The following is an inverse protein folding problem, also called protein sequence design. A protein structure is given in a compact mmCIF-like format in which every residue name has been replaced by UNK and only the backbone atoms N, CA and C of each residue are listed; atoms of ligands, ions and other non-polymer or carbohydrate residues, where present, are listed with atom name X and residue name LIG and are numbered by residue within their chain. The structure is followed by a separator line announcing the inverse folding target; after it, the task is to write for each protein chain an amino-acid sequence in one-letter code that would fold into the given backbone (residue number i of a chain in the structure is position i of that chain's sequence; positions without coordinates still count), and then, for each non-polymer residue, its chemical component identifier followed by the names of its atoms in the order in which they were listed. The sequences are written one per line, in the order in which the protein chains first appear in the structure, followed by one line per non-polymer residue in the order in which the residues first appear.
data_IF_867816090533
#
_entry.id   IF_867816090533
#
_cell.length_a   1.000
_cell.length_b   1.000
_cell.length_c   1.000
_cell.angle_alpha   90.00
_cell.angle_beta   90.00
_cell.angle_gamma   90.00
#
_symmetry.space_group_name_H-M   'P 1'
#
loop_
_entity.id
_entity.type
_entity.pdbx_description
1 polymer ?
#
# COMPACT_ATOMS: atom_id res chain seq x y z
N UNK A 1 27.19 -20.00 -24.99
CA UNK A 1 25.93 -20.91 -26.13
C UNK A 1 25.40 -19.92 -27.06
N UNK A 2 25.46 -19.96 -28.12
CA UNK A 2 24.07 -19.19 -29.10
C UNK A 2 23.68 -19.84 -30.08
N UNK A 3 21.85 -19.86 -30.05
CA UNK A 3 21.27 -20.59 -30.84
C UNK A 3 19.73 -19.84 -31.01
N UNK A 4 19.34 -20.37 -32.11
CA UNK A 4 17.83 -19.62 -32.13
C UNK A 4 16.80 -20.66 -31.21
N UNK A 5 17.17 -21.97 -30.98
CA UNK A 5 16.48 -22.31 -29.99
C UNK A 5 17.12 -23.25 -29.24
N UNK A 6 17.29 -23.31 -27.85
CA UNK A 6 18.45 -24.25 -27.42
C UNK A 6 17.00 -24.68 -26.12
N UNK A 7 17.63 -26.22 -26.14
CA UNK A 7 17.17 -27.27 -24.58
C UNK A 7 18.11 -28.04 -24.56
N UNK A 8 18.13 -28.01 -22.85
CA UNK A 8 18.91 -28.85 -22.71
C UNK A 8 18.28 -28.67 -20.86
N UNK A 9 18.37 -30.41 -19.80
CA UNK A 9 18.20 -30.31 -19.06
C UNK A 9 18.37 -29.32 -17.90
N UNK A 10 20.37 -29.18 -17.99
CA UNK A 10 21.25 -28.41 -17.50
C UNK A 10 22.08 -28.00 -18.51
N UNK A 11 22.21 -26.27 -18.14
CA UNK A 11 23.31 -25.73 -18.94
C UNK A 11 23.50 -24.76 -17.65
N UNK A 12 24.65 -24.91 -18.10
CA UNK A 12 25.91 -24.13 -16.92
C UNK A 12 26.82 -23.16 -18.04
N UNK A 13 26.52 -21.91 -18.32
CA UNK A 13 27.51 -20.97 -19.01
C UNK A 13 27.33 -19.75 -18.67
N UNK A 14 28.79 -19.15 -18.59
CA UNK A 14 29.22 -17.35 -18.58
C UNK A 14 28.58 -16.59 -19.33
N UNK A 15 28.12 -17.18 -20.43
CA UNK A 15 26.94 -16.14 -21.59
C UNK A 15 25.93 -17.50 -22.35
N UNK A 16 24.51 -17.19 -21.90
CA UNK A 16 23.63 -17.67 -22.64
C UNK A 16 23.20 -16.69 -23.56
N UNK A 17 22.73 -17.10 -24.50
CA UNK A 17 22.01 -16.43 -25.44
C UNK A 17 21.32 -17.43 -26.50
N UNK A 18 20.05 -17.17 -27.16
CA UNK A 18 18.84 -17.67 -27.86
C UNK A 18 17.65 -16.96 -28.01
N UNK A 19 17.18 -16.95 -28.90
CA UNK A 19 15.70 -16.62 -28.88
C UNK A 19 14.66 -17.49 -28.19
N UNK A 20 14.84 -18.72 -28.14
CA UNK A 20 13.53 -19.70 -27.09
C UNK A 20 14.92 -20.27 -26.61
N UNK A 21 14.90 -20.36 -25.16
CA UNK A 21 15.18 -21.12 -24.14
C UNK A 21 14.37 -22.09 -23.35
N UNK A 22 14.83 -23.18 -23.68
CA UNK A 22 13.95 -24.26 -22.59
C UNK A 22 15.20 -25.30 -21.61
N UNK A 23 14.93 -24.82 -20.62
CA UNK A 23 16.18 -25.47 -19.36
C UNK A 23 14.97 -26.30 -18.59
N UNK A 24 15.42 -27.28 -17.52
CA UNK A 24 15.56 -27.47 -15.93
C UNK A 24 15.85 -26.67 -14.74
N UNK A 25 17.38 -26.49 -15.65
CA UNK A 25 17.98 -25.61 -14.71
C UNK A 25 19.13 -24.69 -15.61
N UNK A 26 19.12 -23.29 -15.92
CA UNK A 26 19.84 -22.84 -16.45
C UNK A 26 20.20 -21.66 -14.78
N UNK A 27 22.03 -21.73 -15.28
CA UNK A 27 23.34 -20.70 -14.51
C UNK A 27 24.06 -20.58 -15.44
N UNK A 28 23.66 -19.13 -15.10
CA UNK A 28 24.51 -18.34 -16.58
C UNK A 28 25.13 -16.79 -15.41
N UNK A 29 26.06 -16.48 -15.93
CA UNK A 29 26.75 -14.96 -15.00
C UNK A 29 25.81 -13.87 -16.30
N UNK A 30 25.43 -14.07 -17.86
CA UNK A 30 24.36 -13.47 -17.86
C UNK A 30 23.39 -14.70 -19.43
N UNK A 31 22.35 -14.21 -19.14
CA UNK A 31 21.33 -14.83 -19.91
C UNK A 31 20.60 -13.73 -20.82
N UNK A 32 20.81 -13.94 -22.10
CA UNK A 32 20.40 -13.00 -23.05
C UNK A 32 18.99 -14.22 -23.86
N UNK A 33 17.77 -14.58 -23.36
CA UNK A 33 16.92 -15.00 -24.11
C UNK A 33 15.76 -14.18 -23.95
N UNK A 34 15.26 -14.22 -25.51
CA UNK A 34 14.26 -13.59 -25.96
C UNK A 34 12.71 -14.32 -25.07
N UNK A 35 12.56 -15.79 -25.43
CA UNK A 35 11.55 -16.17 -24.48
C UNK A 35 12.19 -17.63 -23.56
N UNK A 36 12.29 -17.03 -22.27
CA UNK A 36 13.04 -18.46 -21.84
C UNK A 36 11.79 -19.20 -20.42
N UNK A 37 11.88 -20.29 -20.90
CA UNK A 37 11.26 -21.36 -19.99
C UNK A 37 11.54 -22.23 -19.20
N UNK A 38 11.85 -22.05 -18.10
CA UNK A 38 12.73 -22.72 -16.71
C UNK A 38 12.27 -23.22 -15.58
N UNK A 39 12.41 -24.68 -14.83
CA UNK A 39 12.25 -24.89 -13.63
C UNK A 39 12.84 -23.92 -13.43
N UNK A 40 14.15 -23.31 -12.74
CA UNK A 40 15.33 -23.45 -11.82
C UNK A 40 16.02 -21.87 -12.87
N UNK A 41 15.94 -20.87 -12.87
CA UNK A 41 16.94 -19.92 -13.28
C UNK A 41 17.63 -19.57 -12.02
N UNK A 42 19.00 -19.46 -12.50
CA UNK A 42 20.04 -18.91 -11.08
C UNK A 42 21.13 -17.83 -12.52
N UNK A 43 20.91 -16.44 -12.57
CA UNK A 43 22.30 -15.84 -13.07
C UNK A 43 22.59 -14.12 -12.23
N UNK A 44 24.05 -13.84 -12.51
CA UNK A 44 23.92 -12.46 -12.16
C UNK A 44 23.31 -11.11 -12.94
N UNK A 45 22.80 -11.62 -14.32
CA UNK A 45 22.62 -10.95 -15.24
C UNK A 45 21.15 -11.57 -15.87
N UNK A 46 20.29 -11.04 -15.91
CA UNK A 46 19.15 -11.51 -16.93
C UNK A 46 18.28 -10.64 -17.91
N UNK A 47 18.22 -10.74 -19.19
CA UNK A 47 17.79 -9.86 -20.26
C UNK A 47 16.92 -10.97 -21.31
N UNK A 48 15.78 -10.87 -20.86
CA UNK A 48 14.73 -11.03 -21.26
C UNK A 48 13.15 -10.51 -22.01
N UNK A 49 12.73 -11.18 -23.18
CA UNK A 49 11.44 -10.57 -22.87
C UNK A 49 10.52 -11.21 -22.43
N UNK A 50 10.37 -11.95 -22.28
CA UNK A 50 9.38 -13.18 -21.61
C UNK A 50 10.40 -14.58 -20.71
N UNK A 51 9.66 -14.11 -19.20
CA UNK A 51 10.72 -15.25 -18.36
C UNK A 51 9.29 -16.17 -18.07
N UNK A 52 9.35 -17.90 -17.60
CA UNK A 52 8.43 -18.41 -17.03
C UNK A 52 9.37 -19.71 -16.22
N UNK A 53 9.52 -19.43 -14.96
CA UNK A 53 9.74 -20.29 -13.83
C UNK A 53 9.11 -20.75 -12.92
N UNK A 54 9.35 -22.11 -12.43
CA UNK A 54 9.19 -21.86 -10.86
C UNK A 54 10.28 -21.04 -10.20
N UNK A 55 11.69 -20.79 -10.16
CA UNK A 55 12.18 -20.37 -9.32
C UNK A 55 13.40 -19.39 -10.07
N UNK A 56 13.41 -18.17 -9.90
CA UNK A 56 14.08 -17.32 -10.70
C UNK A 56 14.91 -16.18 -9.53
N UNK A 57 16.36 -16.77 -9.50
CA UNK A 57 17.45 -15.91 -8.46
C UNK A 57 18.22 -15.15 -9.67
N UNK A 58 18.55 -13.68 -9.24
CA UNK A 58 19.55 -12.74 -10.00
C UNK A 58 19.54 -11.57 -9.30
N UNK A 59 20.75 -11.03 -9.33
CA UNK A 59 21.16 -9.85 -8.71
C UNK A 59 20.29 -8.96 -9.80
N UNK A 60 20.27 -8.96 -11.17
CA UNK A 60 19.96 -7.84 -11.86
C UNK A 60 19.12 -8.81 -13.08
N UNK A 61 17.96 -7.85 -13.39
CA UNK A 61 16.79 -8.76 -14.36
C UNK A 61 16.06 -7.74 -14.86
N UNK A 62 16.25 -7.70 -16.14
CA UNK A 62 15.60 -6.85 -17.12
C UNK A 62 14.68 -7.43 -17.97
N UNK A 63 13.17 -7.70 -18.05
CA UNK A 63 12.24 -8.62 -18.07
C UNK A 63 11.32 -7.99 -18.48
N UNK A 64 10.31 -8.14 -19.99
CA UNK A 64 9.67 -7.52 -20.32
C UNK A 64 7.87 -7.93 -19.21
N UNK A 65 8.20 -9.60 -19.82
CA UNK A 65 6.74 -9.99 -18.81
C UNK A 65 7.46 -11.47 -18.06
N UNK A 66 7.24 -11.54 -16.80
CA UNK A 66 7.66 -12.45 -15.64
C UNK A 66 6.60 -13.23 -15.27
N UNK A 67 6.28 -14.34 -15.20
CA UNK A 67 5.48 -15.59 -14.60
C UNK A 67 6.72 -16.52 -13.72
N UNK A 68 6.54 -16.15 -12.27
CA UNK A 68 7.52 -17.08 -11.75
C UNK A 68 6.53 -17.57 -10.17
N UNK A 69 6.92 -18.66 -9.59
CA UNK A 69 6.29 -19.09 -8.32
C UNK A 69 7.21 -18.37 -7.36
N UNK A 70 8.38 -18.66 -7.37
CA UNK A 70 9.45 -17.72 -6.23
C UNK A 70 10.34 -16.71 -7.20
N UNK A 71 10.32 -15.70 -7.07
CA UNK A 71 11.15 -14.98 -7.86
C UNK A 71 12.13 -13.94 -6.83
N UNK A 72 13.44 -14.48 -6.59
CA UNK A 72 14.32 -13.23 -5.48
C UNK A 72 15.49 -12.77 -6.35
N UNK A 73 15.46 -11.73 -6.16
CA UNK A 73 16.00 -10.60 -7.37
C UNK A 73 16.23 -9.27 -6.64
N UNK A 74 17.63 -9.06 -6.58
CA UNK A 74 18.39 -7.72 -6.20
C UNK A 74 17.71 -6.99 -6.86
N UNK A 75 17.58 -6.81 -8.10
CA UNK A 75 17.18 -5.55 -9.35
C UNK A 75 16.28 -6.21 -9.94
N UNK A 76 15.28 -5.96 -9.78
CA UNK A 76 13.79 -6.00 -11.27
C UNK A 76 13.38 -4.92 -11.77
N UNK A 77 13.81 -4.87 -12.98
CA UNK A 77 12.98 -4.19 -13.97
C UNK A 77 12.07 -4.73 -14.83
N UNK A 78 10.73 -4.64 -14.52
CA UNK A 78 10.39 -5.81 -15.28
C UNK A 78 8.59 -4.75 -15.85
N UNK A 79 8.49 -5.03 -17.15
CA UNK A 79 7.17 -4.46 -17.74
C UNK A 79 6.04 -5.05 -17.08
N UNK A 80 5.65 -6.60 -16.58
CA UNK A 80 4.67 -6.68 -15.97
C UNK A 80 5.15 -7.96 -15.57
N UNK A 81 4.53 -8.13 -13.76
CA UNK A 81 5.23 -9.21 -12.89
C UNK A 81 4.30 -9.85 -12.30
N UNK A 82 3.77 -11.45 -12.64
CA UNK A 82 3.29 -12.36 -11.89
C UNK A 82 3.72 -12.88 -11.08
N UNK A 83 3.57 -13.12 -9.82
CA UNK A 83 4.18 -14.21 -8.90
C UNK A 83 3.94 -15.33 -7.87
N UNK A 84 4.08 -15.84 -7.54
CA UNK A 84 3.28 -16.49 -6.11
C UNK A 84 4.10 -15.63 -4.79
N UNK A 85 5.59 -15.59 -4.88
CA UNK A 85 6.37 -14.66 -4.02
C UNK A 85 7.40 -14.06 -4.45
N UNK A 86 7.04 -12.96 -3.67
CA UNK A 86 8.67 -11.75 -4.69
C UNK A 86 9.08 -11.56 -3.34
N UNK A 87 10.69 -11.19 -3.73
CA UNK A 87 11.60 -10.91 -2.75
C UNK A 87 12.38 -10.38 -3.34
N UNK A 88 12.69 -8.79 -3.21
CA UNK A 88 13.28 -8.18 -4.02
C UNK A 88 13.86 -6.58 -3.19
N UNK A 89 15.90 -6.12 -3.63
CA UNK A 89 15.59 -5.43 -2.78
C UNK A 89 14.89 -3.79 -4.00
N UNK A 90 14.89 -3.91 -5.12
CA UNK A 90 14.37 -2.64 -5.99
C UNK A 90 14.16 -3.21 -6.86
N UNK A 91 12.20 -2.96 -6.62
CA UNK A 91 11.51 -3.38 -8.16
C UNK A 91 10.95 -2.13 -8.44
N UNK A 92 11.25 -2.03 -9.62
CA UNK A 92 10.46 -1.13 -10.99
C UNK A 92 9.54 -2.02 -12.22
N UNK A 93 8.20 -1.43 -12.06
CA UNK A 93 7.09 -2.52 -13.09
C UNK A 93 6.42 -1.58 -13.33
N UNK A 94 5.93 -1.95 -14.58
CA UNK A 94 4.33 -0.90 -14.86
C UNK A 94 3.30 -1.62 -14.29
N UNK A 95 3.21 -3.23 -14.10
CA UNK A 95 2.07 -3.84 -13.31
C UNK A 95 3.30 -4.74 -12.76
N UNK A 96 2.56 -5.26 -10.99
CA UNK A 96 2.83 -6.54 -10.72
C UNK A 96 1.72 -7.12 -9.86
N UNK A 97 1.80 -8.42 -9.86
CA UNK A 97 0.66 -8.87 -9.17
C UNK A 97 1.27 -10.47 -8.69
N UNK A 98 1.05 -10.39 -6.98
CA UNK A 98 1.97 -11.11 -6.07
C UNK A 98 0.97 -12.01 -5.18
N UNK A 99 1.18 -13.26 -4.87
CA UNK A 99 0.72 -13.37 -3.81
C UNK A 99 1.02 -13.07 -2.46
N UNK A 100 2.30 -13.08 -2.43
CA UNK A 100 3.20 -12.87 -1.36
C UNK A 100 4.31 -11.41 -1.92
N UNK A 101 4.58 -10.31 -1.34
CA UNK A 101 5.94 -9.26 -1.80
C UNK A 101 6.28 -8.83 -0.39
N UNK A 102 7.91 -9.01 -0.52
CA UNK A 102 9.01 -8.21 0.30
C UNK A 102 9.66 -7.48 -0.75
N UNK A 103 9.95 -6.09 -0.36
CA UNK A 103 10.84 -5.30 -0.66
C UNK A 103 11.45 -4.65 0.29
N UNK A 104 12.69 -4.50 0.26
CA UNK A 104 13.52 -3.92 1.27
C UNK A 104 13.69 -3.02 1.23
N UNK A 105 14.27 -1.93 -0.19
CA UNK A 105 14.23 -0.84 -0.59
C UNK A 105 13.40 0.11 -1.42
N UNK A 106 13.69 0.05 -2.27
CA UNK A 106 12.52 1.28 -2.89
C UNK A 106 11.56 0.33 -4.27
N UNK A 107 10.41 0.95 -4.28
CA UNK A 107 9.37 -0.18 -5.05
C UNK A 107 8.61 1.26 -5.93
N UNK A 108 8.89 1.40 -7.19
CA UNK A 108 7.85 2.15 -7.99
C UNK A 108 6.83 1.32 -8.94
N UNK A 109 5.77 1.81 -9.21
CA UNK A 109 5.16 0.98 -9.97
C UNK A 109 4.11 2.06 -10.78
N UNK A 110 4.32 2.01 -12.08
CA UNK A 110 3.90 3.23 -12.78
C UNK A 110 2.07 2.93 -12.95
N UNK A 111 1.52 1.41 -12.86
CA UNK A 111 0.43 1.55 -12.68
C UNK A 111 -0.36 0.72 -11.81
N UNK A 112 -0.37 -0.42 -11.51
CA UNK A 112 -0.96 -1.18 -10.54
C UNK A 112 -0.15 -2.45 -9.87
N UNK A 113 -0.11 -2.11 -8.02
CA UNK A 113 0.42 -3.28 -7.49
C UNK A 113 -0.49 -4.46 -6.83
N UNK A 114 -0.78 -5.41 -7.17
CA UNK A 114 -1.99 -6.40 -6.56
C UNK A 114 -1.31 -7.22 -5.30
N UNK A 115 -1.38 -7.63 -4.45
CA UNK A 115 -1.06 -8.46 -3.43
C UNK A 115 -2.22 -9.35 -3.01
N UNK A 116 -2.20 -10.34 -2.58
CA UNK A 116 -3.25 -11.64 -2.45
C UNK A 116 -2.99 -11.57 -0.51
N UNK A 117 -1.59 -11.79 -0.53
CA UNK A 117 -1.29 -12.09 0.92
C UNK A 117 -0.86 -11.50 1.95
N UNK A 118 0.67 -11.69 2.25
CA UNK A 118 1.04 -10.80 3.08
C UNK A 118 2.32 -10.02 2.24
N UNK A 119 2.05 -8.32 2.48
CA UNK A 119 3.02 -7.33 2.14
C UNK A 119 3.89 -6.76 3.14
N UNK A 120 4.87 -6.62 3.03
CA UNK A 120 6.29 -5.70 3.91
C UNK A 120 6.88 -4.96 2.54
N UNK A 121 6.94 -3.52 2.85
CA UNK A 121 7.59 -2.88 1.95
C UNK A 121 7.95 -1.34 2.79
N UNK A 122 8.94 -1.16 2.30
CA UNK A 122 10.17 -0.02 2.34
C UNK A 122 9.41 0.78 2.28
N UNK A 123 9.66 1.58 0.69
CA UNK A 123 9.15 2.54 0.34
C UNK A 123 8.19 2.37 -0.69
N UNK A 124 7.39 2.99 -1.32
CA UNK A 124 6.38 2.12 -2.29
C UNK A 124 6.20 3.04 -3.14
N UNK A 125 5.97 3.77 -4.36
CA UNK A 125 5.24 4.41 -5.04
C UNK A 125 3.86 3.71 -6.09
N UNK A 126 3.24 3.54 -6.47
CA UNK A 126 1.82 2.98 -7.58
C UNK A 126 1.05 4.08 -7.45
N UNK A 127 0.41 4.09 -8.62
CA UNK A 127 -0.93 4.69 -9.29
C UNK A 127 -2.28 4.20 -8.45
N UNK A 128 -2.17 2.68 -8.13
CA UNK A 128 -2.82 1.68 -7.43
C UNK A 128 -2.07 0.70 -6.76
N UNK A 129 -2.81 0.61 -5.42
CA UNK A 129 -2.00 -0.47 -4.41
C UNK A 129 -2.93 -1.26 -3.95
N UNK A 130 -3.43 -2.55 -4.05
CA UNK A 130 -4.29 -3.42 -3.87
C UNK A 130 -3.60 -4.25 -2.70
N UNK A 131 -4.21 -4.58 -1.75
CA UNK A 131 -3.57 -5.65 -0.59
C UNK A 131 -4.87 -6.59 -0.32
N UNK A 132 -4.90 -7.68 -0.58
CA UNK A 132 -6.02 -8.69 0.33
C UNK A 132 -6.07 -9.21 1.91
N UNK A 133 -4.50 -9.18 1.59
CA UNK A 133 -4.07 -9.54 3.42
C UNK A 133 -3.89 -8.60 3.97
N UNK A 134 -2.69 -8.55 4.84
CA UNK A 134 -2.24 -8.05 5.81
C UNK A 134 -0.58 -7.44 5.36
N UNK A 135 -1.07 -6.26 5.64
CA UNK A 135 0.69 -4.73 4.81
C UNK A 135 0.93 -4.39 6.18
N UNK A 136 2.47 -4.25 5.92
CA UNK A 136 3.25 -3.42 6.16
C UNK A 136 4.00 -2.61 5.49
N UNK A 137 3.77 -1.15 5.76
CA UNK A 137 4.41 -0.34 4.94
C UNK A 137 4.99 0.80 5.37
N UNK A 138 6.32 1.30 5.16
CA UNK A 138 7.25 2.08 5.57
C UNK A 138 6.24 3.73 5.39
N UNK A 139 6.67 3.60 4.03
CA UNK A 139 6.51 4.96 3.42
C UNK A 139 5.51 4.66 2.38
N UNK A 140 4.59 4.92 1.99
CA UNK A 140 3.53 4.98 0.42
C UNK A 140 3.04 5.86 0.33
N UNK A 141 3.46 5.77 -1.07
CA UNK A 141 2.60 7.15 -1.73
C UNK A 141 1.81 6.68 -3.06
N UNK A 142 0.32 6.67 -2.82
CA UNK A 142 -0.68 6.15 -4.15
C UNK A 142 -1.16 6.96 -4.65
N UNK A 143 -2.05 7.51 -5.54
CA UNK A 143 -3.34 7.62 -6.04
C UNK A 143 -4.24 6.92 -5.34
N UNK A 144 -3.93 5.56 -5.37
CA UNK A 144 -5.47 5.01 -4.60
C UNK A 144 -4.64 3.56 -4.01
N UNK A 145 -5.08 3.87 -2.46
CA UNK A 145 -4.96 2.36 -1.90
C UNK A 145 -6.01 1.89 -1.04
N UNK A 146 -6.33 0.24 -1.38
CA UNK A 146 -6.94 -0.58 -0.84
C UNK A 146 -6.84 -1.58 -0.04
N UNK A 147 -7.56 -1.38 0.91
CA UNK A 147 -6.70 -2.96 1.65
C UNK A 147 -7.79 -3.26 2.29
N UNK A 148 -8.19 -4.63 1.84
CA UNK A 148 -9.42 -5.36 3.09
C UNK A 148 -8.77 -6.40 3.95
N UNK A 149 -7.60 -6.11 4.20
CA UNK A 149 -6.97 -6.61 6.00
C UNK A 149 -6.95 -5.71 6.50
N UNK A 150 -5.72 -6.15 7.58
CA UNK A 150 -4.97 -5.47 8.27
C UNK A 150 -3.45 -4.36 7.53
N UNK A 151 -3.93 -3.53 7.89
CA UNK A 151 -2.80 -2.08 7.01
C UNK A 151 -2.07 -1.48 8.58
N UNK A 152 -0.87 -1.54 8.22
CA UNK A 152 0.14 -1.02 9.25
C UNK A 152 1.04 0.20 8.25
N UNK A 153 0.56 1.47 8.49
CA UNK A 153 1.46 2.39 7.52
C UNK A 153 2.32 3.22 8.85
N UNK A 154 3.52 3.17 8.10
CA UNK A 154 3.75 4.90 9.25
C UNK A 154 3.85 5.95 8.78
N UNK A 155 4.01 6.57 7.15
CA UNK A 155 3.95 7.00 6.80
C UNK A 155 3.22 7.46 5.19
N UNK A 156 1.81 7.64 5.24
CA UNK A 156 1.11 7.64 3.74
C UNK A 156 0.16 8.61 3.33
N UNK A 157 0.59 8.71 1.76
CA UNK A 157 -0.04 10.34 1.18
C UNK A 157 -0.48 9.46 -0.06
N UNK A 158 -1.97 9.75 -0.08
CA UNK A 158 -3.03 8.92 -1.09
C UNK A 158 -3.73 9.80 -1.46
N UNK A 159 -4.12 9.82 -2.81
CA UNK A 159 -5.72 10.67 -2.71
C UNK A 159 -6.88 9.79 -2.16
N UNK A 160 -6.58 8.37 -2.44
CA UNK A 160 -7.64 7.80 -1.69
C UNK A 160 -6.98 7.04 -0.88
N UNK A 161 -7.98 6.70 0.56
CA UNK A 161 -7.20 5.21 1.44
C UNK A 161 -8.62 5.03 1.99
N UNK A 162 -8.80 3.28 1.42
CA UNK A 162 -9.92 2.26 1.29
C UNK A 162 -9.56 1.44 2.36
N UNK A 163 -9.80 0.73 3.53
CA UNK A 163 -9.35 -0.34 4.63
C UNK A 163 -10.47 -0.89 5.16
N UNK A 164 -9.89 -1.54 5.83
CA UNK A 164 -11.29 -2.46 6.35
C UNK A 164 -11.04 -1.79 8.13
N UNK A 165 -9.64 -2.48 8.20
CA UNK A 165 -8.76 -1.62 9.75
C UNK A 165 -7.49 -1.24 9.03
N UNK A 166 -7.31 0.32 9.24
CA UNK A 166 -6.19 1.22 9.02
C UNK A 166 -5.42 1.50 10.41
N UNK A 167 -4.18 1.10 10.60
CA UNK A 167 -3.07 1.96 11.62
C UNK A 167 -2.14 2.54 10.49
N UNK A 168 -2.36 3.97 11.38
CA UNK A 168 -1.49 4.73 10.61
C UNK A 168 -0.85 5.94 11.46
N UNK A 169 0.83 5.90 11.45
CA UNK A 169 1.37 7.25 12.48
C UNK A 169 0.96 8.04 11.68
N UNK A 170 1.30 8.38 10.32
CA UNK A 170 0.93 9.35 9.81
C UNK A 170 0.17 9.79 8.40
N UNK A 171 -1.01 10.45 7.83
CA UNK A 171 -1.47 9.93 7.04
C UNK A 171 -1.68 11.81 5.86
N UNK A 172 -1.89 11.36 4.96
CA UNK A 172 -2.49 12.90 4.46
C UNK A 172 -2.97 12.25 2.85
N UNK A 173 -4.16 12.05 3.15
CA UNK A 173 -4.84 11.87 2.22
C UNK A 173 -6.51 12.87 1.80
N UNK A 174 -6.95 12.68 0.34
CA UNK A 174 -8.10 13.56 0.32
C UNK A 174 -9.13 12.89 0.74
N UNK A 175 -9.03 11.40 0.40
CA UNK A 175 -10.31 10.71 1.14
C UNK A 175 -9.66 9.56 1.77
N UNK A 176 -10.49 9.27 3.01
CA UNK A 176 -10.31 8.49 3.92
C UNK A 176 -11.86 7.77 4.15
N UNK A 177 -11.92 6.15 3.83
CA UNK A 177 -12.54 5.25 4.03
C UNK A 177 -12.50 4.28 5.01
N UNK A 178 -12.58 4.00 5.80
CA UNK A 178 -12.34 3.07 7.14
C UNK A 178 -13.55 1.87 7.71
N UNK A 179 -13.75 1.27 8.26
CA UNK A 179 -14.17 0.63 9.25
C UNK A 179 -13.99 1.07 11.10
N UNK A 180 -12.26 0.54 11.05
CA UNK A 180 -11.62 1.29 12.02
C UNK A 180 -10.52 1.92 11.67
N UNK A 181 -10.12 3.02 12.08
CA UNK A 181 -9.21 3.92 11.75
C UNK A 181 -8.30 3.86 12.77
N UNK A 182 -6.78 4.05 13.54
CA UNK A 182 -6.49 4.52 14.55
C UNK A 182 -5.26 4.99 13.71
N UNK A 183 -5.51 6.47 14.42
CA UNK A 183 -3.53 7.01 13.36
C UNK A 183 -3.60 8.35 14.58
N UNK A 184 -2.16 9.05 14.95
CA UNK A 184 -1.40 9.62 15.66
C UNK A 184 -1.59 10.64 14.84
N UNK A 185 -1.53 10.79 13.69
CA UNK A 185 -2.09 12.02 12.79
C UNK A 185 -2.58 11.90 11.99
N UNK A 186 -3.82 12.52 10.93
CA UNK A 186 -4.26 12.19 10.19
C UNK A 186 -4.88 14.17 9.72
N UNK A 187 -4.49 13.58 8.33
CA UNK A 187 -4.82 15.14 8.00
C UNK A 187 -5.32 14.68 6.03
N UNK A 188 -6.80 15.13 6.08
CA UNK A 188 -7.84 14.47 5.41
C UNK A 188 -8.88 16.10 4.66
N UNK A 189 -9.16 15.89 3.38
CA UNK A 189 -10.57 16.64 3.47
C UNK A 189 -11.42 15.75 3.74
N UNK A 190 -11.74 14.46 3.08
CA UNK A 190 -13.54 13.75 3.78
C UNK A 190 -12.29 12.96 4.94
N UNK A 191 -12.93 12.41 5.93
CA UNK A 191 -13.13 11.36 6.77
C UNK A 191 -14.19 10.37 6.54
N UNK A 192 -14.40 9.07 6.67
CA UNK A 192 -15.63 8.37 7.19
C UNK A 192 -15.11 7.28 7.31
N UNK A 193 -15.60 6.85 8.35
CA UNK A 193 -15.71 5.45 9.73
C UNK A 193 -16.44 5.12 10.18
N UNK A 194 -16.73 4.19 11.17
CA UNK A 194 -17.61 3.61 11.51
C UNK A 194 -16.78 3.78 13.38
N UNK A 195 -15.88 3.19 13.22
CA UNK A 195 -14.64 3.79 14.68
C UNK A 195 -13.26 4.15 14.36
N UNK A 196 -12.97 5.34 14.80
CA UNK A 196 -11.69 6.28 14.74
C UNK A 196 -11.22 6.87 16.55
N UNK A 197 -9.68 6.15 16.46
CA UNK A 197 -9.06 6.35 17.12
C UNK A 197 -7.73 7.16 17.02
N UNK A 198 -7.93 8.69 17.51
CA UNK A 198 -6.87 9.82 16.23
C UNK A 198 -6.24 10.88 17.99
N UNK A 199 -5.09 10.54 17.85
CA UNK A 199 -4.50 11.64 18.82
C UNK A 199 -4.91 13.27 18.01
N UNK A 200 -4.32 13.37 16.64
CA UNK A 200 -4.79 14.36 15.94
C UNK A 200 -5.35 14.33 15.03
N UNK A 201 -6.63 15.04 14.50
CA UNK A 201 -7.37 15.19 13.50
C UNK A 201 -7.51 16.27 12.19
N UNK A 202 -7.17 16.49 11.86
CA UNK A 202 -7.10 17.55 11.04
C UNK A 202 -8.22 17.79 9.45
N UNK A 203 -9.59 17.55 9.05
CA UNK A 203 -10.09 17.41 8.69
C UNK A 203 -11.19 18.71 7.91
N UNK A 204 -11.60 18.51 6.78
CA UNK A 204 -12.81 19.35 6.15
C UNK A 204 -13.84 19.06 6.56
N UNK A 205 -14.54 17.73 6.06
CA UNK A 205 -15.25 16.90 6.60
C UNK A 205 -15.17 15.37 7.06
N UNK A 206 -16.04 15.56 8.13
CA UNK A 206 -15.77 13.94 9.15
C UNK A 206 -16.98 13.56 9.48
N UNK A 207 -17.60 12.15 9.09
CA UNK A 207 -17.99 11.51 9.02
C UNK A 207 -18.15 10.85 9.70
N UNK A 208 -17.97 9.97 11.25
CA UNK A 208 -17.99 9.18 11.86
C UNK A 208 -18.64 8.68 12.92
N UNK A 209 -19.06 7.70 12.68
CA UNK A 209 -19.77 6.91 13.73
C UNK A 209 -19.80 7.01 15.36
N UNK A 210 -18.44 6.40 15.84
CA UNK A 210 -17.54 6.67 16.69
C UNK A 210 -16.14 7.18 16.83
N UNK A 211 -15.60 8.39 17.65
CA UNK A 211 -14.42 9.17 17.39
C UNK A 211 -14.49 9.10 19.02
N UNK A 212 -13.11 8.98 19.04
CA UNK A 212 -12.04 9.26 20.22
C UNK A 212 -10.96 9.66 19.89
N UNK A 213 -10.81 11.44 20.29
CA UNK A 213 -9.84 12.35 19.57
C UNK A 213 -9.34 13.12 20.60
N UNK A 214 -7.16 13.05 20.77
CA UNK A 214 -7.34 13.80 21.21
C UNK A 214 -7.66 15.86 21.06
N UNK A 215 -7.37 15.79 19.65
CA UNK A 215 -7.24 17.11 18.97
C UNK A 215 -8.16 17.13 17.88
N UNK A 216 -9.01 17.50 17.63
CA UNK A 216 -9.51 17.66 16.69
C UNK A 216 -10.05 19.02 15.96
N UNK A 217 -9.96 19.39 14.75
CA UNK A 217 -10.15 20.37 14.00
C UNK A 217 -10.77 19.87 12.76
N UNK A 218 -11.76 20.70 12.55
CA UNK A 218 -12.50 20.29 11.54
C UNK A 218 -13.83 21.62 10.68
N UNK A 219 -13.91 21.73 9.38
CA UNK A 219 -14.39 22.84 9.40
C UNK A 219 -16.11 21.99 9.66
N UNK A 220 -16.83 20.39 9.39
CA UNK A 220 -17.82 20.02 9.29
C UNK A 220 -17.72 18.63 10.13
N UNK A 221 -18.35 18.62 11.05
CA UNK A 221 -18.34 17.24 11.91
C UNK A 221 -19.47 16.68 12.04
N UNK A 222 -19.47 15.76 11.50
CA UNK A 222 -21.19 14.87 11.73
C UNK A 222 -20.42 13.41 12.69
N UNK A 223 -20.99 13.36 13.79
CA UNK A 223 -20.45 12.28 14.55
C UNK A 223 -21.31 11.50 15.83
N UNK A 224 -21.90 10.87 15.34
CA UNK A 224 -22.87 9.97 16.70
C UNK A 224 -22.73 9.82 17.88
N UNK A 225 -21.23 9.38 18.28
CA UNK A 225 -20.86 9.31 19.30
C UNK A 225 -19.41 9.64 19.26
N UNK A 226 -19.24 11.12 19.75
CA UNK A 226 -17.81 12.17 20.03
C UNK A 226 -17.34 11.66 21.18
N UNK A 227 -16.05 11.35 22.00
CA UNK A 227 -15.09 11.21 23.08
C UNK A 227 -13.99 12.20 22.40
N UNK A 228 -13.62 13.32 22.85
CA UNK A 228 -12.29 14.27 22.25
C UNK A 228 -11.88 15.64 23.82
N UNK A 229 -11.14 15.89 23.53
CA UNK A 229 -10.35 16.53 24.50
C UNK A 229 -10.47 18.05 24.09
N UNK A 230 -10.45 18.14 22.91
CA UNK A 230 -10.50 19.51 22.27
C UNK A 230 -11.14 19.11 21.16
N UNK A 231 -11.82 20.05 20.43
CA UNK A 231 -12.97 19.82 19.10
C UNK A 231 -12.79 21.62 18.84
N UNK A 232 -12.48 21.35 17.74
CA UNK A 232 -12.23 22.85 17.04
C UNK A 232 -13.12 22.46 15.82
N UNK A 233 -14.33 23.14 15.45
CA UNK A 233 -15.68 22.74 14.14
C UNK A 233 -16.00 24.58 14.10
N UNK A 234 -16.29 24.62 12.28
CA UNK A 234 -17.25 25.52 12.38
C UNK A 234 -18.72 25.30 12.32
N UNK A 235 -18.99 23.79 12.29
CA UNK A 235 -19.78 23.11 12.61
C UNK A 235 -19.96 21.75 13.40
N UNK A 236 -20.31 21.80 14.14
CA UNK A 236 -20.55 20.19 14.97
C UNK A 236 -21.70 19.79 15.23
N UNK A 237 -21.61 18.62 14.74
CA UNK A 237 -23.27 17.83 15.11
C UNK A 237 -23.02 16.41 15.68
N UNK A 238 -23.88 16.08 16.83
CA UNK A 238 -23.62 14.71 17.10
C UNK A 238 -24.38 14.65 18.16
N UNK A 239 -25.32 13.16 18.28
CA UNK A 239 -26.41 12.34 18.73
C UNK A 239 -25.29 12.54 20.64
N UNK A 240 -24.06 11.87 20.54
CA UNK A 240 -23.45 12.25 22.06
C UNK A 240 -22.37 12.76 22.01
N UNK A 241 -22.08 13.58 22.42
CA UNK A 241 -20.99 14.90 22.44
C UNK A 241 -20.24 14.68 24.15
N UNK A 242 -18.97 14.22 24.67
CA UNK A 242 -17.91 14.62 25.81
C UNK A 242 -17.11 15.08 24.91
N UNK A 243 -16.93 16.14 25.82
CA UNK A 243 -15.76 17.19 25.33
C UNK A 243 -15.35 17.40 26.22
N UNK A 244 -14.07 17.72 26.94
CA UNK A 244 -13.07 19.01 27.60
C UNK A 244 -13.69 19.91 27.26
N UNK A 245 -13.17 20.55 26.35
CA UNK A 245 -12.99 21.76 25.39
C UNK A 245 -13.97 21.32 23.79
N UNK A 246 -14.85 22.48 24.02
CA UNK A 246 -15.38 22.90 22.78
C UNK A 246 -15.32 23.80 22.09
N UNK A 247 -15.27 24.24 21.04
CA UNK A 247 -15.30 25.48 20.36
C UNK A 247 -16.12 25.21 18.77
N UNK A 248 -16.89 26.28 18.83
CA UNK A 248 -17.62 25.72 17.54
C UNK A 248 -18.34 26.78 17.01
N UNK A 249 -18.99 27.24 15.61
CA UNK A 249 -19.83 28.36 15.34
C UNK A 249 -21.16 27.70 15.01
N UNK A 250 -21.44 26.62 14.98
CA UNK A 250 -22.54 26.12 15.13
C UNK A 250 -22.23 24.84 16.01
N UNK A 251 -22.87 24.50 17.11
CA UNK A 251 -23.18 23.08 17.66
C UNK A 251 -24.67 22.67 17.65
N UNK A 252 -24.68 20.94 17.07
CA UNK A 252 -26.03 20.69 17.36
C UNK A 252 -25.82 19.21 17.86
N UNK A 253 -26.26 19.01 19.42
CA UNK A 253 -25.64 17.91 19.58
C UNK A 253 -27.14 17.24 20.88
N UNK A 254 -26.92 16.19 20.53
CA UNK A 254 -28.50 16.36 21.15
C UNK A 254 -28.47 15.85 22.78
N UNK A 255 -27.04 15.35 22.94
CA UNK A 255 -26.57 14.57 24.41
C UNK A 255 -25.13 15.25 24.52
N UNK A 256 -25.25 16.63 25.31
CA UNK A 256 -23.86 16.84 25.40
C UNK A 256 -23.20 17.33 26.55
N UNK A 257 -22.00 16.29 27.09
CA UNK A 257 -21.53 16.59 28.32
C UNK A 257 -20.09 17.67 27.85
N UNK A 258 -19.69 18.87 28.89
CA UNK A 258 -18.98 19.39 28.20
C UNK A 258 -18.17 20.33 29.45
N UNK A 259 -16.47 20.28 29.72
CA UNK A 259 -16.40 20.92 30.52
C UNK A 259 -16.27 22.56 30.38
N UNK A 260 -15.31 22.81 29.03
CA UNK A 260 -15.70 24.36 28.39
C UNK A 260 -16.22 24.43 27.07
N UNK A 261 -17.20 25.26 26.99
CA UNK A 261 -17.72 25.33 25.32
C UNK A 261 -17.64 27.22 25.11
N UNK A 262 -17.47 26.97 23.85
CA UNK A 262 -17.52 28.42 23.07
C UNK A 262 -18.17 28.54 21.91
N UNK A 263 -19.46 28.55 21.68
CA UNK A 263 -20.15 28.30 20.77
C UNK A 263 -20.79 29.58 20.46
N UNK A 264 -21.31 29.81 19.11
CA UNK A 264 -21.81 31.46 18.61
C UNK A 264 -23.37 31.01 18.70
N UNK A 265 -23.64 29.71 18.03
CA UNK A 265 -25.14 29.11 18.21
C UNK A 265 -25.03 27.31 18.97
N UNK A 266 -25.52 27.27 19.45
CA UNK A 266 -25.83 25.84 20.49
C UNK A 266 -27.09 25.35 20.20
N UNK A 267 -28.04 23.75 20.01
CA UNK A 267 -29.05 23.49 20.17
C UNK A 267 -28.50 21.97 20.69
N UNK A 268 -29.15 21.80 21.87
CA UNK A 268 -28.91 20.96 22.42
C UNK A 268 -30.05 19.88 22.99
#
# INVERSE_FOLDING_TARGET
ASATVFSAIDLTSTNATSTNGFFSNLVATLASITDLVTTNSTSTNTFTDKLVSNESTSTNSFISSLVATLANITNLVVGNSTTTNAVTTYLTANTATTGTSTVTGNQTIGGTLGVTGTTTLATTTATRLTVSGTSTLATTTATNLTVSGQTTLNTASATAITATNAYLTTASTTNLTAVNATSTNLVTTNSTSTNSFISSLLATFANITSLIVGNSTTTNATIVNASTTNLVASNATSTNGFFSNLVATLANITNLVVGNSTTTNAVT
#
